data_IF_105473546060
#
_entry.id   IF_105473546060
#
_cell.length_a   1.000
_cell.length_b   1.000
_cell.length_c   1.000
_cell.angle_alpha   90.00
_cell.angle_beta   90.00
_cell.angle_gamma   90.00
#
_symmetry.space_group_name_H-M   'P 1'
#
loop_
_entity.id
_entity.type
_entity.pdbx_description
1 polymer ?
#
# COMPACT_ATOMS: atom_id res chain seq x y z
N UNK A 1 -3.35 -11.63 11.07
CA UNK A 1 -3.75 -11.46 9.62
C UNK A 1 -4.45 -11.78 9.11
N UNK A 2 -5.37 -11.30 8.19
CA UNK A 2 -6.67 -11.73 7.77
C UNK A 2 -6.33 -11.77 6.67
N UNK A 3 -7.35 -13.54 6.52
CA UNK A 3 -7.20 -14.62 5.56
C UNK A 3 -6.89 -14.25 4.47
N UNK A 4 -7.60 -13.08 3.72
CA UNK A 4 -7.15 -12.65 1.95
C UNK A 4 -5.40 -12.44 1.93
N UNK A 5 -4.77 -11.55 3.18
CA UNK A 5 -3.29 -11.83 3.02
C UNK A 5 -2.67 -13.04 3.13
N UNK A 6 -3.44 -13.94 3.92
CA UNK A 6 -3.11 -15.74 4.24
C UNK A 6 -2.56 -16.04 2.89
N UNK A 7 -3.05 -15.48 2.14
CA UNK A 7 -3.72 -16.71 1.12
C UNK A 7 -2.57 -15.63 -0.61
N UNK A 8 -2.53 -14.37 -0.01
CA UNK A 8 -1.75 -13.40 -0.96
C UNK A 8 0.07 -13.92 -0.84
N UNK A 9 0.69 -13.02 -1.83
CA UNK A 9 2.16 -12.69 -1.88
C UNK A 9 2.41 -12.05 -1.04
N UNK A 10 1.78 -11.46 -0.49
CA UNK A 10 2.06 -10.21 0.64
C UNK A 10 2.28 -10.44 2.11
N UNK A 11 3.01 -10.06 3.00
CA UNK A 11 3.48 -10.26 4.33
C UNK A 11 2.65 -9.01 4.93
N UNK A 12 1.79 -10.15 5.69
CA UNK A 12 1.02 -8.66 6.92
C UNK A 12 1.99 -8.20 8.07
N UNK A 13 2.28 -6.94 7.75
CA UNK A 13 3.36 -6.17 8.76
C UNK A 13 2.85 -6.29 10.06
N UNK A 14 3.47 -7.40 11.11
CA UNK A 14 3.57 -7.29 12.47
C UNK A 14 4.85 -6.25 13.23
N UNK A 15 4.22 -5.34 14.24
CA UNK A 15 5.50 -4.12 14.57
C UNK A 15 6.72 -5.32 15.12
N UNK A 16 7.33 -5.46 14.20
CA UNK A 16 8.89 -6.39 14.50
C UNK A 16 9.94 -5.63 13.16
N UNK A 17 11.35 -5.88 13.88
CA UNK A 17 11.77 -4.69 12.56
C UNK A 17 12.06 -4.94 11.03
N UNK A 18 12.52 -4.49 10.43
CA UNK A 18 12.27 -4.62 9.10
C UNK A 18 13.57 -5.55 8.70
N UNK A 19 13.30 -6.20 7.21
CA UNK A 19 14.23 -7.20 7.45
C UNK A 19 15.58 -6.63 7.42
N UNK A 20 16.57 -7.28 8.09
CA UNK A 20 17.93 -7.08 8.33
C UNK A 20 18.90 -7.09 7.21
N UNK A 21 18.48 -7.52 6.29
CA UNK A 21 19.55 -7.43 4.76
C UNK A 21 18.47 -7.27 3.86
N UNK A 22 19.00 -6.74 2.78
CA UNK A 22 18.38 -7.00 1.14
C UNK A 22 17.26 -5.67 1.30
N UNK A 23 16.35 -5.55 -0.23
CA UNK A 23 15.84 -4.35 -0.14
C UNK A 23 13.74 -4.79 0.95
N UNK A 24 13.65 -4.03 1.30
CA UNK A 24 12.10 -4.54 1.74
C UNK A 24 10.93 -3.10 1.65
N UNK A 25 9.66 -3.44 1.47
CA UNK A 25 8.66 -2.27 1.31
C UNK A 25 7.58 -2.51 2.58
N UNK A 26 7.09 -1.07 3.04
CA UNK A 26 6.07 -1.47 4.04
C UNK A 26 5.06 -0.78 2.96
N UNK A 27 4.04 -1.02 3.22
CA UNK A 27 2.85 -0.49 2.27
C UNK A 27 1.79 -0.47 3.24
N UNK A 28 1.57 0.90 3.97
CA UNK A 28 0.24 1.19 5.12
C UNK A 28 -1.03 1.48 3.99
N UNK A 29 -1.90 1.17 3.82
CA UNK A 29 -2.89 1.22 3.44
C UNK A 29 -4.53 1.42 3.99
N UNK A 30 -5.58 2.57 3.50
CA UNK A 30 -6.81 2.45 3.74
C UNK A 30 -7.38 1.77 3.37
N UNK A 31 -8.55 0.57 4.19
CA UNK A 31 -8.96 -0.60 4.00
C UNK A 31 -10.62 0.01 3.17
N UNK A 32 -10.41 1.47 3.14
CA UNK A 32 -11.64 2.05 2.34
C UNK A 32 -11.62 2.62 1.24
N UNK A 33 -10.19 2.27 0.93
CA UNK A 33 -9.90 2.77 -0.18
C UNK A 33 -9.51 1.68 -0.92
N UNK A 34 -10.52 2.60 -2.55
CA UNK A 34 -10.64 1.29 -3.45
C UNK A 34 -9.41 1.48 -4.37
N UNK A 35 -8.74 2.31 -4.13
CA UNK A 35 -7.44 2.69 -5.14
C UNK A 35 -5.95 1.66 -4.05
N UNK A 36 -6.31 2.06 -2.97
CA UNK A 36 -5.61 0.66 -2.08
C UNK A 36 -5.77 -0.66 -2.39
N UNK A 37 -7.28 -0.74 -2.13
CA UNK A 37 -7.54 -2.26 -2.77
C UNK A 37 -7.20 -2.84 -3.44
N UNK A 38 -7.33 -1.80 -4.96
CA UNK A 38 -7.25 -2.13 -6.33
C UNK A 38 -5.48 -2.30 -6.54
N UNK A 39 -5.01 -1.81 -5.66
CA UNK A 39 -3.19 -1.63 -5.70
C UNK A 39 -2.79 -3.25 -4.80
N UNK A 40 -3.46 -3.54 -4.02
CA UNK A 40 -3.17 -4.62 -3.18
C UNK A 40 -3.51 -5.86 -4.49
N UNK A 41 -4.76 -5.87 -5.21
CA UNK A 41 -4.90 -7.01 -5.84
C UNK A 41 -3.98 -7.26 -7.00
N UNK A 42 -2.88 -5.55 -7.70
CA UNK A 42 -2.13 -5.80 -8.75
C UNK A 42 -0.90 -6.39 -7.72
N UNK A 43 -0.27 -5.75 -6.90
CA UNK A 43 0.60 -6.54 -5.94
C UNK A 43 0.75 -8.04 -6.18
N UNK A 44 -0.67 -8.39 -6.04
CA UNK A 44 -0.65 -9.85 -5.42
C UNK A 44 -0.30 -10.63 -6.77
N UNK A 45 -0.58 -10.41 -7.54
CA UNK A 45 -0.35 -10.60 -9.10
C UNK A 45 1.07 -10.47 -9.70
N UNK A 46 1.32 -9.18 -9.32
CA UNK A 46 2.78 -9.19 -9.88
C UNK A 46 4.13 -9.77 -8.95
N UNK A 47 3.69 -9.47 -7.62
CA UNK A 47 5.42 -10.60 -6.56
C UNK A 47 5.59 -11.74 -7.40
N UNK A 48 6.82 -11.79 -7.41
CA UNK A 48 6.28 -14.05 -7.57
C UNK A 48 6.65 -14.31 -6.36
N UNK A 49 5.54 -15.49 -6.84
CA UNK A 49 4.99 -16.34 -5.49
C UNK A 49 6.25 -17.05 -4.41
N UNK A 50 5.84 -17.72 -3.90
CA UNK A 50 6.62 -18.49 -3.06
C UNK A 50 7.52 -19.46 -3.42
N UNK A 51 7.34 -19.95 -4.90
CA UNK A 51 8.39 -21.03 -5.44
C UNK A 51 9.55 -19.89 -6.24
N UNK A 52 9.26 -18.79 -5.95
CA UNK A 52 10.44 -17.80 -6.70
C UNK A 52 11.06 -17.12 -5.15
N UNK A 53 11.77 -17.43 -4.16
CA UNK A 53 12.23 -16.69 -3.38
C UNK A 53 13.31 -15.94 -3.81
N UNK A 54 13.67 -14.25 -3.72
CA UNK A 54 14.42 -13.69 -3.82
C UNK A 54 14.47 -13.24 -5.34
N UNK A 55 13.61 -12.76 -5.79
CA UNK A 55 13.34 -12.58 -7.46
C UNK A 55 12.89 -11.04 -7.56
N UNK A 56 11.98 -10.60 -6.28
CA UNK A 56 11.31 -9.40 -5.90
C UNK A 56 11.71 -8.80 -3.98
N UNK A 57 11.71 -7.59 -4.19
CA UNK A 57 11.54 -7.21 -2.30
C UNK A 57 10.30 -8.36 -1.61
N UNK A 58 10.31 -8.50 -0.28
CA UNK A 58 8.94 -8.59 0.22
C UNK A 58 8.25 -7.13 0.61
N UNK A 59 7.03 -7.45 -0.24
CA UNK A 59 6.10 -6.22 0.61
C UNK A 59 5.23 -6.56 1.92
N UNK A 60 5.53 -5.62 2.74
CA UNK A 60 4.74 -5.59 3.82
C UNK A 60 3.68 -4.62 3.63
N UNK A 61 2.40 -5.29 4.26
CA UNK A 61 1.09 -4.38 4.57
C UNK A 61 0.61 -4.11 5.38
N UNK A 62 0.19 -2.54 5.92
CA UNK A 62 -0.44 -2.18 7.01
C UNK A 62 -2.13 -1.92 6.90
N UNK A 63 -2.81 -2.32 8.00
CA UNK A 63 -4.12 -0.87 8.12
C UNK A 63 -3.51 0.10 8.41
N UNK A 64 -3.56 1.23 7.84
CA UNK A 64 -3.80 2.58 8.21
C UNK A 64 -4.76 3.08 9.82
N UNK A 65 -5.79 2.33 10.04
CA UNK A 65 -6.66 2.16 11.27
C UNK A 65 -6.12 1.47 12.42
N UNK A 66 -4.97 0.99 12.32
CA UNK A 66 -3.93 0.69 13.43
C UNK A 66 -3.46 1.43 14.15
N UNK A 67 -2.98 2.46 13.36
CA UNK A 67 -2.71 3.88 13.69
C UNK A 67 -3.36 4.56 14.15
N UNK A 68 -3.37 5.29 15.69
CA UNK A 68 -4.15 6.25 16.11
C UNK A 68 -3.56 7.52 15.93
N UNK A 69 -2.10 7.76 15.89
CA UNK A 69 -1.68 8.93 16.01
C UNK A 69 -0.18 8.94 14.73
N UNK A 70 0.26 10.01 14.61
CA UNK A 70 1.54 9.91 13.55
C UNK A 70 2.92 9.33 14.46
N UNK A 71 2.71 9.74 16.04
CA UNK A 71 3.99 8.98 16.94
C UNK A 71 3.70 7.03 16.50
N UNK A 72 2.70 6.79 16.50
CA UNK A 72 2.92 4.97 16.07
C UNK A 72 2.76 5.11 14.75
N UNK A 73 2.98 6.01 13.81
CA UNK A 73 3.13 5.63 12.91
C UNK A 73 4.51 5.65 12.36
N UNK A 74 5.18 6.58 12.96
CA UNK A 74 6.72 6.99 12.62
C UNK A 74 7.11 5.98 13.71
N UNK A 75 6.81 5.15 14.46
CA UNK A 75 7.55 3.90 15.19
C UNK A 75 7.69 3.18 14.13
N UNK A 76 6.87 2.72 12.93
CA UNK A 76 7.41 1.71 11.94
C UNK A 76 7.84 2.60 10.62
N UNK A 77 7.69 3.93 10.35
CA UNK A 77 8.49 4.62 9.02
C UNK A 77 8.86 5.81 10.16
N UNK A 78 10.16 5.57 9.77
CA UNK A 78 10.88 6.58 10.87
C UNK A 78 10.73 7.99 10.04
N UNK A 79 11.13 9.32 10.06
CA UNK A 79 11.00 10.18 9.68
C UNK A 79 9.86 10.67 9.03
N UNK A 80 8.60 10.46 9.68
CA UNK A 80 7.16 11.37 9.26
C UNK A 80 6.92 11.94 10.45
N UNK A 81 6.69 13.01 10.18
CA UNK A 81 6.83 14.18 11.43
C UNK A 81 5.20 14.80 11.18
N UNK A 82 3.95 14.95 10.12
CA UNK A 82 3.27 15.56 9.91
C UNK A 82 2.27 14.46 9.47
N UNK A 83 1.02 14.72 9.69
CA UNK A 83 -0.13 14.98 8.39
C UNK A 83 -0.51 16.24 8.25
N UNK A 84 -1.51 16.26 7.52
CA UNK A 84 -1.98 14.75 6.68
C UNK A 84 -1.50 14.33 5.31
N UNK A 85 -1.16 12.95 5.54
CA UNK A 85 -0.98 12.01 4.15
C UNK A 85 -1.90 11.22 3.48
N UNK A 86 -1.58 11.03 2.25
CA UNK A 86 -2.81 10.49 1.06
C UNK A 86 -2.29 9.32 0.86
N UNK A 87 -3.24 8.02 1.36
CA UNK A 87 -3.06 6.63 1.16
C UNK A 87 -2.55 6.09 -0.39
N UNK A 88 -2.05 5.31 -0.40
CA UNK A 88 -1.29 4.39 0.13
C UNK A 88 0.36 5.56 0.86
N UNK A 89 0.86 4.84 2.29
CA UNK A 89 2.40 5.33 2.30
C UNK A 89 2.92 4.37 2.19
N UNK A 90 4.02 4.49 1.27
CA UNK A 90 5.11 3.52 0.65
C UNK A 90 6.35 3.89 1.76
N UNK A 91 7.00 2.96 2.81
CA UNK A 91 8.48 2.98 2.88
C UNK A 91 9.26 2.19 2.41
N UNK A 92 10.82 2.11 2.28
CA UNK A 92 11.94 1.36 1.82
C UNK A 92 12.76 1.43 2.61
N UNK A 93 13.59 -0.07 3.22
CA UNK A 93 13.82 -0.21 3.58
C UNK A 93 15.18 -0.99 2.95
N UNK A 94 16.53 -0.34 3.39
CA UNK A 94 17.88 -1.84 2.86
C UNK A 94 18.59 -1.92 3.89
N UNK A 95 18.86 -2.99 3.87
CA UNK A 95 19.93 -3.87 4.46
C UNK A 95 19.59 -3.27 6.16
N UNK A 96 18.09 -3.25 6.70
CA UNK A 96 17.87 -2.70 7.92
C UNK A 96 17.76 -1.43 8.17
N UNK A 97 18.19 -0.81 7.17
CA UNK A 97 18.35 0.68 7.46
C UNK A 97 16.56 1.47 6.80
N UNK A 98 16.41 2.16 7.14
CA UNK A 98 15.49 3.48 6.49
C UNK A 98 15.51 4.36 5.48
N UNK A 99 15.32 4.25 3.72
CA UNK A 99 15.57 4.71 2.99
C UNK A 99 15.05 6.02 2.48
N UNK A 100 13.57 5.24 1.97
CA UNK A 100 13.09 6.77 1.58
C UNK A 100 11.52 6.08 2.02
N UNK A 101 10.40 7.46 2.20
CA UNK A 101 8.74 7.30 1.84
C UNK A 101 8.47 8.17 0.79
N UNK A 102 7.15 7.49 0.63
CA UNK A 102 6.57 8.44 -0.36
C UNK A 102 4.80 8.31 -0.27
N UNK A 103 3.95 9.05 -0.71
CA UNK A 103 2.63 8.81 -0.31
C UNK A 103 1.47 9.02 -1.22
N UNK A 104 0.43 8.51 -1.77
CA UNK A 104 -0.45 9.24 -2.96
C UNK A 104 0.07 8.24 -4.09
N UNK A 105 0.26 8.85 -4.78
CA UNK A 105 0.46 8.95 -6.45
C UNK A 105 1.64 7.99 -6.51
N UNK A 106 2.76 9.36 -5.59
CA UNK A 106 4.48 8.97 -5.29
C UNK A 106 4.44 7.57 -4.53
N UNK A 107 3.98 7.12 -3.56
CA UNK A 107 4.02 6.12 -2.58
C UNK A 107 3.91 4.47 -3.51
N UNK A 108 2.55 5.02 -4.85
CA UNK A 108 2.41 3.56 -5.89
C UNK A 108 3.72 3.62 -6.83
N UNK A 109 4.48 4.80 -6.64
CA UNK A 109 5.75 4.62 -8.01
C UNK A 109 6.61 4.38 -7.08
N UNK A 110 6.82 4.86 -6.03
CA UNK A 110 8.01 4.18 -4.86
C UNK A 110 7.82 2.66 -5.37
N UNK A 111 6.84 1.85 -4.75
CA UNK A 111 6.62 0.66 -4.70
C UNK A 111 6.89 -0.05 -5.99
N UNK A 112 6.19 0.81 -7.57
CA UNK A 112 6.57 0.25 -8.48
C UNK A 112 8.06 0.07 -8.87
N UNK A 113 8.61 0.78 -8.87
CA UNK A 113 10.35 1.02 -8.76
C UNK A 113 11.26 0.35 -7.79
N UNK A 114 10.49 0.11 -6.91
CA UNK A 114 10.96 -1.22 -5.84
C UNK A 114 10.89 -2.28 -5.64
N UNK A 115 10.21 -2.59 -7.24
CA UNK A 115 9.66 -3.84 -7.56
C UNK A 115 10.09 -4.34 -8.60
N UNK A 116 10.95 -3.15 -9.54
CA UNK A 116 10.93 -2.90 -10.93
C UNK A 116 10.10 -3.44 -12.18
N UNK A 117 9.09 -2.67 -10.90
CA UNK A 117 7.64 -2.78 -12.30
C UNK A 117 7.90 -1.01 -12.81
N UNK A 118 7.09 -1.33 -14.39
CA UNK A 118 7.59 0.28 -15.33
C UNK A 118 5.87 0.87 -14.62
N UNK A 119 6.43 2.15 -13.73
CA UNK A 119 5.22 3.05 -12.87
C UNK A 119 4.17 3.04 -13.15
N UNK A 120 4.42 3.97 -14.46
CA UNK A 120 3.27 4.23 -15.40
C UNK A 120 2.09 2.90 -15.80
N UNK A 121 2.78 1.91 -16.43
CA UNK A 121 1.98 0.51 -16.61
C UNK A 121 0.94 0.35 -14.95
N UNK A 122 2.24 0.10 -14.05
CA UNK A 122 1.57 -0.20 -12.66
C UNK A 122 0.13 0.96 -12.31
N UNK A 123 0.39 1.88 -12.59
CA UNK A 123 -0.76 2.82 -11.75
C UNK A 123 -1.81 2.86 -13.07
N UNK A 124 -1.69 2.50 -14.20
CA UNK A 124 -2.87 2.25 -15.14
C UNK A 124 -3.46 0.86 -14.99
N UNK A 125 -2.79 -0.31 -14.21
CA UNK A 125 -3.50 -1.29 -13.65
C UNK A 125 -4.48 -1.19 -12.60
N UNK A 126 -3.46 -0.25 -11.56
CA UNK A 126 -4.64 0.05 -10.35
C UNK A 126 -5.67 1.18 -10.42
N UNK A 127 -5.58 1.82 -11.55
CA UNK A 127 -6.63 2.80 -12.12
C UNK A 127 -7.88 1.87 -12.84
N UNK A 128 -7.64 1.02 -13.63
CA UNK A 128 -8.48 0.17 -14.02
C UNK A 128 -9.17 -0.63 -13.68
N UNK A 129 -8.69 -0.82 -12.17
CA UNK A 129 -9.42 -1.96 -11.36
C UNK A 129 -10.52 -1.35 -10.53
N UNK A 130 -9.86 -0.14 -10.18
CA UNK A 130 -10.48 0.60 -9.06
C UNK A 130 -12.10 1.27 -9.78
N UNK A 131 -12.84 0.57 -9.11
CA UNK A 131 -14.27 0.82 -9.06
C UNK A 131 -14.35 1.89 -9.42
N UNK A 132 -14.89 2.37 -10.72
CA UNK A 132 -15.51 3.87 -11.55
C UNK A 132 -17.04 3.95 -10.23
N UNK A 133 -16.69 5.50 -9.60
CA UNK A 133 -17.60 6.01 -8.83
C UNK A 133 -18.90 6.50 -10.09
N UNK A 134 -19.71 5.61 -9.88
CA UNK A 134 -20.94 6.13 -10.62
C UNK A 134 -21.85 6.77 -9.67
N UNK A 135 -21.99 7.98 -9.65
CA UNK A 135 -22.80 8.78 -8.68
C UNK A 135 -24.09 8.18 -9.01
N UNK A 136 -24.85 7.64 -8.21
CA UNK A 136 -26.40 7.04 -7.89
C UNK A 136 -27.05 8.41 -8.87
N UNK A 137 -27.95 8.03 -9.09
CA UNK A 137 -28.44 9.01 -9.82
C UNK A 137 -29.59 10.08 -8.54
N UNK A 138 -29.27 11.14 -8.61
CA UNK A 138 -30.27 12.23 -7.44
C UNK A 138 -31.52 11.12 -6.83
N UNK A 139 -31.15 10.92 -5.69
CA UNK A 139 -32.50 10.81 -4.60
C UNK A 139 -33.32 12.39 -5.01
N UNK A 140 -33.80 12.74 -5.95
CA UNK A 140 -34.72 14.01 -6.20
C UNK A 140 -35.71 13.50 -5.09
N UNK A 141 -35.64 13.92 -3.95
CA UNK A 141 -36.81 13.70 -2.97
C UNK A 141 -37.38 15.25 -2.77
N UNK A 142 -38.51 15.33 -3.62
CA UNK A 142 -39.79 16.05 -3.70
C UNK A 142 -40.12 16.59 -2.61
N UNK A 143 -39.64 18.40 -2.30
CA UNK A 143 -40.33 18.86 -1.74
C UNK A 143 -41.53 19.14 -2.30
N UNK A 144 -42.55 18.56 -2.40
CA UNK A 144 -43.71 19.42 -2.78
C UNK A 144 -44.58 19.69 -1.79
N UNK A 145 -45.41 20.97 -2.25
CA UNK A 145 -46.81 21.38 -1.53
C UNK A 145 -46.24 22.23 -0.07
#
# INVERSE_FOLDING_TARGET
MPAVVRASRLHWWEPSAPPAGGTAVLLVVAPWSHYDLAMLDVLDESVPGPDRPGEAPPVFVANLERYRSVEELTADIPILESFPFQSPIAALWRDGAFRNVAWGKAGRDLVADALDLPPEAFNEQVIARTPRYSPSPDRTSHVGA
#
